data_IF_438541504161
#
_entry.id   IF_438541504161
#
_cell.length_a   1.000
_cell.length_b   1.000
_cell.length_c   1.000
_cell.angle_alpha   90.00
_cell.angle_beta   90.00
_cell.angle_gamma   90.00
#
_symmetry.space_group_name_H-M   'P 1'
#
loop_
_entity.id
_entity.type
_entity.pdbx_description
1 polymer ?
#
# COMPACT_ATOMS: atom_id res chain seq x y z
N UNK A 1 15.95 -3.24 12.82
CA UNK A 1 15.78 -2.34 12.17
C UNK A 1 15.52 -3.35 10.88
N UNK A 2 14.02 -3.17 10.18
CA UNK A 2 13.75 -3.66 9.09
C UNK A 2 14.09 -3.24 8.10
N UNK A 3 14.24 -3.45 6.30
CA UNK A 3 14.38 -3.27 5.43
C UNK A 3 13.28 -2.65 4.66
N UNK A 4 13.80 -1.50 3.70
CA UNK A 4 13.21 -0.49 3.14
C UNK A 4 13.10 -1.60 1.81
N UNK A 5 12.08 -1.34 0.61
CA UNK A 5 11.55 -1.67 -0.19
C UNK A 5 11.67 -0.42 -1.28
N UNK A 6 12.52 -0.72 -2.92
CA UNK A 6 12.63 0.42 -3.83
C UNK A 6 12.95 -0.86 -4.83
N UNK A 7 11.27 -0.38 -4.99
CA UNK A 7 11.19 -1.67 -6.92
C UNK A 7 11.21 0.17 -8.22
N UNK A 8 11.76 -1.17 -9.01
CA UNK A 8 11.21 0.10 -10.32
C UNK A 8 10.88 -0.89 -11.58
N UNK A 9 9.93 -0.54 -12.00
CA UNK A 9 9.64 -1.16 -13.19
C UNK A 9 8.71 -0.26 -14.60
N UNK A 10 9.40 -1.05 -15.40
CA UNK A 10 9.50 0.30 -16.85
C UNK A 10 8.31 -0.15 -17.33
N UNK A 11 7.52 0.98 -17.59
CA UNK A 11 6.26 0.80 -18.63
C UNK A 11 6.23 0.63 -19.95
N UNK A 12 6.09 0.14 -20.89
CA UNK A 12 6.14 0.46 -22.21
C UNK A 12 4.78 0.07 -22.87
N UNK A 13 5.07 0.79 -24.39
CA UNK A 13 3.99 1.34 -24.74
C UNK A 13 2.97 3.25 -24.57
N UNK A 14 1.85 2.59 -25.50
CA UNK A 14 1.66 4.60 -25.54
C UNK A 14 0.38 4.43 -23.99
N UNK A 15 -0.15 3.69 -23.38
CA UNK A 15 -0.82 3.81 -21.93
C UNK A 15 -0.44 2.72 -21.49
N UNK A 16 -0.32 2.99 -19.83
CA UNK A 16 -0.56 2.38 -18.49
C UNK A 16 -1.43 2.23 -17.86
N UNK A 17 -2.79 2.46 -18.05
CA UNK A 17 -4.04 2.25 -18.05
C UNK A 17 -4.34 1.08 -16.76
N UNK A 18 -3.96 0.03 -16.95
CA UNK A 18 -3.99 -0.72 -16.11
C UNK A 18 -3.44 -0.63 -14.56
N UNK A 19 -2.37 0.49 -14.64
CA UNK A 19 -1.63 0.40 -13.31
C UNK A 19 -2.33 1.94 -12.86
N UNK A 20 -2.21 2.56 -13.27
CA UNK A 20 -3.28 3.90 -13.75
C UNK A 20 -5.11 3.82 -12.74
N UNK A 21 -5.29 2.25 -13.49
CA UNK A 21 -6.48 1.94 -13.19
C UNK A 21 -6.61 1.75 -11.09
N UNK A 22 -5.76 1.14 -10.86
CA UNK A 22 -5.04 0.33 -9.43
C UNK A 22 -4.67 1.62 -8.96
N UNK A 23 -3.77 2.21 -8.88
CA UNK A 23 -3.10 3.39 -8.58
C UNK A 23 -4.22 4.24 -8.57
N UNK A 24 -5.15 4.61 -8.96
CA UNK A 24 -6.19 5.88 -8.50
C UNK A 24 -7.35 5.43 -8.41
N UNK A 25 -7.35 3.77 -7.66
CA UNK A 25 -8.49 3.05 -7.51
C UNK A 25 -9.67 2.91 -8.43
N UNK A 26 -9.46 3.06 -9.82
CA UNK A 26 -10.92 2.78 -10.86
C UNK A 26 -11.33 1.74 -10.88
N UNK A 27 -9.97 0.83 -10.76
CA UNK A 27 -10.27 -0.75 -10.28
C UNK A 27 -10.09 -1.32 -8.69
N UNK A 28 -11.00 -1.65 -7.94
CA UNK A 28 -10.65 -2.10 -6.46
C UNK A 28 -10.01 -3.55 -7.03
N UNK A 29 -9.09 -3.92 -6.10
CA UNK A 29 -8.48 -4.89 -5.95
C UNK A 29 -8.75 -5.95 -4.75
N UNK A 30 -8.86 -7.73 -5.09
CA UNK A 30 -9.28 -8.55 -3.57
C UNK A 30 -8.24 -7.75 -2.37
N UNK A 31 -7.17 -7.56 -2.52
CA UNK A 31 -6.68 -7.02 -1.27
C UNK A 31 -6.82 -5.87 -0.86
N UNK A 32 -7.68 -4.93 -1.63
CA UNK A 32 -7.71 -3.44 -0.92
C UNK A 32 -9.06 -3.29 0.12
N UNK A 33 -8.44 -2.68 0.97
CA UNK A 33 -10.03 -2.34 2.14
C UNK A 33 -10.75 -0.92 1.55
N UNK A 34 -11.87 -1.25 1.21
CA UNK A 34 -12.32 0.17 0.66
C UNK A 34 -12.52 1.27 2.22
N UNK A 35 -12.68 0.72 2.92
CA UNK A 35 -13.07 1.42 4.28
C UNK A 35 -11.93 2.22 4.51
N UNK A 36 -10.68 2.04 3.73
CA UNK A 36 -9.42 2.94 4.16
C UNK A 36 -8.75 3.77 3.08
N UNK A 37 -9.74 3.42 1.56
CA UNK A 37 -8.90 4.41 0.15
C UNK A 37 -9.32 5.96 0.73
N UNK A 38 -10.32 6.18 1.64
CA UNK A 38 -9.96 7.70 1.92
C UNK A 38 -8.85 7.75 2.62
N UNK A 39 -8.04 7.34 2.83
CA UNK A 39 -6.63 7.45 3.53
C UNK A 39 -5.87 7.84 2.57
N UNK A 40 -5.85 7.19 1.24
CA UNK A 40 -4.79 7.38 0.41
C UNK A 40 -4.12 8.94 0.59
N UNK A 41 -3.18 9.24 0.00
CA UNK A 41 -2.72 10.82 -0.45
C UNK A 41 -2.32 10.80 -2.05
N UNK A 42 -2.60 11.76 -2.28
CA UNK A 42 -1.91 12.16 -3.91
C UNK A 42 -0.58 13.11 -3.44
N UNK A 43 0.57 12.46 -3.48
CA UNK A 43 2.04 13.62 -3.05
C UNK A 43 2.36 14.45 -3.76
N UNK A 44 1.95 14.00 -5.72
CA UNK A 44 2.24 15.06 -6.70
C UNK A 44 0.93 15.95 -7.13
N UNK A 45 0.97 17.56 -6.87
CA UNK A 45 -0.11 18.30 -7.43
C UNK A 45 0.32 18.06 -9.15
N UNK A 46 -1.10 17.76 -9.53
CA UNK A 46 -1.08 17.66 -11.38
C UNK A 46 -1.46 18.81 -12.19
N UNK A 47 -0.66 18.94 -12.85
CA UNK A 47 -0.72 20.00 -13.78
C UNK A 47 -2.10 20.61 -13.88
N UNK A 48 -2.46 21.21 -14.14
CA UNK A 48 -3.72 22.65 -14.03
C UNK A 48 -4.23 21.22 -15.61
N UNK A 49 -5.66 21.18 -15.71
CA UNK A 49 -6.32 20.35 -16.85
C UNK A 49 -5.75 18.83 -17.02
N UNK A 50 -5.04 18.14 -15.64
CA UNK A 50 -4.34 17.18 -15.82
C UNK A 50 -4.98 16.42 -14.88
N UNK A 51 -5.75 15.23 -15.18
CA UNK A 51 -6.48 14.91 -13.74
C UNK A 51 -5.98 13.04 -13.56
N UNK A 52 -5.23 12.51 -14.60
CA UNK A 52 -5.25 10.65 -14.64
C UNK A 52 -3.62 11.02 -14.88
N UNK A 53 -3.13 9.95 -14.37
CA UNK A 53 -1.26 9.78 -14.60
C UNK A 53 -0.85 9.37 -15.93
N UNK A 54 -1.69 9.26 -16.43
CA UNK A 54 -1.40 8.81 -18.17
C UNK A 54 -1.45 9.79 -18.63
N UNK A 55 -2.17 11.21 -18.61
CA UNK A 55 -1.93 12.10 -18.92
C UNK A 55 -1.06 13.10 -17.87
N UNK A 56 -0.44 12.64 -17.26
CA UNK A 56 0.59 13.39 -16.86
C UNK A 56 2.04 12.58 -17.42
N UNK A 57 2.09 11.41 -17.93
CA UNK A 57 2.76 11.22 -18.41
C UNK A 57 2.87 11.60 -19.89
N UNK A 58 1.44 11.77 -20.68
CA UNK A 58 2.09 12.27 -21.97
C UNK A 58 2.21 13.66 -21.89
N UNK A 59 1.50 14.76 -20.78
CA UNK A 59 2.38 16.21 -21.04
C UNK A 59 3.08 16.02 -20.87
N UNK A 60 4.24 15.74 -19.85
CA UNK A 60 5.78 15.53 -19.80
C UNK A 60 6.82 15.15 -20.72
N UNK A 61 6.16 14.48 -21.22
CA UNK A 61 6.51 13.68 -22.63
C UNK A 61 6.51 14.65 -23.98
N UNK A 62 5.49 15.49 -24.07
CA UNK A 62 4.56 16.47 -24.97
C UNK A 62 5.42 17.91 -24.62
N UNK A 63 5.90 18.25 -23.75
CA UNK A 63 6.77 19.46 -23.17
C UNK A 63 8.26 19.25 -23.00
N UNK A 64 8.36 17.88 -22.97
CA UNK A 64 9.96 17.94 -22.66
C UNK A 64 11.16 18.22 -24.21
N UNK A 65 10.38 18.49 -25.41
CA UNK A 65 11.30 19.25 -26.50
C UNK A 65 11.95 18.06 -27.25
N UNK A 66 11.17 16.44 -27.13
CA UNK A 66 11.82 15.52 -28.13
C UNK A 66 11.41 15.63 -29.36
N UNK A 67 12.60 16.45 -30.29
CA UNK A 67 12.37 16.03 -31.44
C UNK A 67 12.24 14.52 -32.11
N UNK A 68 12.24 13.84 -31.91
CA UNK A 68 12.55 12.54 -32.27
C UNK A 68 11.30 11.41 -32.07
N UNK A 69 10.36 10.92 -33.06
CA UNK A 69 9.57 10.43 -33.08
C UNK A 69 9.80 9.08 -31.98
N UNK A 70 8.28 9.25 -30.97
CA UNK A 70 8.67 8.07 -29.79
C UNK A 70 8.36 6.78 -30.33
N UNK A 71 9.00 5.44 -30.49
CA UNK A 71 7.97 4.55 -30.62
C UNK A 71 7.20 4.10 -29.71
N UNK A 72 6.37 2.63 -30.22
CA UNK A 72 5.63 2.33 -29.28
C UNK A 72 6.12 1.25 -28.45
N UNK A 73 7.38 0.77 -28.63
CA UNK A 73 8.00 -0.36 -27.45
C UNK A 73 9.57 0.75 -26.87
N UNK A 74 8.95 1.74 -26.84
CA UNK A 74 9.91 2.94 -26.06
C UNK A 74 9.43 2.68 -24.33
N UNK A 75 10.22 2.99 -23.51
CA UNK A 75 9.54 3.36 -21.89
C UNK A 75 9.65 4.15 -21.64
N UNK A 76 7.89 4.92 -21.50
CA UNK A 76 7.28 6.19 -21.21
C UNK A 76 7.26 6.16 -20.13
N UNK A 77 6.96 5.24 -19.01
CA UNK A 77 7.44 5.64 -17.77
C UNK A 77 7.93 4.58 -16.90
N UNK A 78 9.01 5.13 -15.58
CA UNK A 78 9.48 4.21 -14.92
C UNK A 78 8.39 4.04 -13.50
N UNK A 79 8.18 3.08 -13.28
CA UNK A 79 6.72 3.03 -12.14
C UNK A 79 7.83 2.44 -10.79
N UNK A 80 8.22 3.50 -9.31
CA UNK A 80 8.92 3.21 -8.55
C UNK A 80 7.80 2.90 -7.14
N UNK A 81 8.18 1.50 -6.32
CA UNK A 81 7.14 1.35 -5.35
C UNK A 81 8.32 1.77 -4.27
N UNK A 82 7.93 2.43 -3.46
CA UNK A 82 8.11 2.43 -1.88
C UNK A 82 8.10 2.29 -1.07
N UNK A 83 8.75 1.36 0.21
CA UNK A 83 7.54 0.90 1.74
C UNK A 83 8.57 0.60 2.12
N UNK A 84 8.60 -0.32 3.54
CA UNK A 84 9.52 -1.33 4.42
C UNK A 84 8.67 -2.21 4.69
N UNK A 85 9.29 -3.43 5.64
CA UNK A 85 8.32 -4.55 6.06
C UNK A 85 7.46 -3.80 6.81
N UNK A 86 6.68 -4.44 6.72
CA UNK A 86 4.95 -3.96 7.54
C UNK A 86 5.21 -3.50 9.04
N UNK A 87 5.53 -4.11 9.57
CA UNK A 87 5.86 -3.73 11.21
C UNK A 87 6.33 -2.79 11.33
N UNK A 88 7.50 -2.37 10.38
CA UNK A 88 8.22 -0.83 10.65
C UNK A 88 7.36 0.30 9.98
N UNK A 89 6.45 -0.29 9.17
CA UNK A 89 5.96 0.90 8.52
C UNK A 89 4.79 1.16 9.44
N UNK A 90 3.86 0.26 9.95
CA UNK A 90 2.75 0.15 10.81
C UNK A 90 3.71 1.21 12.06
N UNK A 91 4.86 0.97 12.43
CA UNK A 91 5.64 1.67 13.62
C UNK A 91 5.71 2.99 13.45
N UNK A 92 6.39 3.30 11.84
CA UNK A 92 6.51 4.51 11.88
C UNK A 92 4.71 5.25 11.75
N UNK A 93 3.80 4.83 10.96
CA UNK A 93 2.57 5.15 11.03
C UNK A 93 1.97 5.50 12.58
N UNK A 94 2.66 4.66 13.37
CA UNK A 94 1.57 4.97 15.00
C UNK A 94 2.65 5.91 15.49
N UNK A 95 3.74 5.96 15.21
CA UNK A 95 5.03 7.11 15.89
C UNK A 95 4.57 9.08 15.04
N UNK A 96 3.43 8.84 14.26
CA UNK A 96 3.16 10.06 13.88
C UNK A 96 4.12 10.44 12.43
N UNK A 97 4.80 9.75 12.11
CA UNK A 97 6.10 9.94 11.43
C UNK A 97 5.86 9.86 9.91
N UNK A 98 4.71 9.12 9.27
CA UNK A 98 4.44 9.34 7.91
C UNK A 98 4.40 9.97 6.85
N UNK A 99 4.16 11.45 7.40
CA UNK A 99 4.19 12.32 6.39
C UNK A 99 5.97 12.64 6.42
N UNK A 100 6.78 12.60 7.67
CA UNK A 100 7.89 12.47 7.12
C UNK A 100 8.32 12.09 6.11
N UNK A 101 7.63 10.31 6.74
CA UNK A 101 8.31 9.94 5.71
C UNK A 101 8.25 9.73 4.04
N UNK A 102 7.05 10.05 3.90
CA UNK A 102 6.28 10.53 2.24
C UNK A 102 7.23 12.21 2.02
N UNK A 103 7.56 12.87 2.90
CA UNK A 103 8.21 13.93 2.83
C UNK A 103 9.71 13.62 2.19
N UNK A 104 10.40 12.76 2.95
CA UNK A 104 11.83 12.62 2.82
C UNK A 104 12.05 11.84 1.21
N UNK A 105 10.77 10.41 1.16
CA UNK A 105 10.53 9.61 -0.23
C UNK A 105 10.37 10.68 -1.34
N UNK A 106 9.88 11.71 -1.14
CA UNK A 106 9.76 12.56 -2.02
C UNK A 106 10.97 13.43 -2.62
N UNK A 107 11.42 13.72 -1.57
CA UNK A 107 13.06 14.63 -1.74
C UNK A 107 13.49 13.83 -2.62
N UNK A 108 13.92 12.39 -1.84
CA UNK A 108 14.97 11.97 -2.51
C UNK A 108 14.18 11.52 -3.78
N UNK A 109 13.22 11.53 -4.33
CA UNK A 109 12.63 11.31 -5.58
C UNK A 109 13.22 12.53 -7.19
N UNK A 110 12.43 13.79 -6.29
CA UNK A 110 13.09 15.13 -6.34
C UNK A 110 14.41 15.23 -7.28
N UNK A 111 14.99 14.83 -6.04
CA UNK A 111 16.65 15.12 -6.18
C UNK A 111 17.04 14.21 -7.01
N UNK A 112 17.02 12.46 -7.22
CA UNK A 112 17.47 11.99 -7.74
C UNK A 112 16.87 11.94 -9.37
N UNK A 113 15.73 11.96 -9.79
CA UNK A 113 15.21 12.30 -11.02
C UNK A 113 14.84 13.43 -11.42
N UNK A 114 14.67 14.33 -10.87
CA UNK A 114 14.48 15.58 -11.33
C UNK A 114 13.03 15.88 -11.08
N UNK A 115 12.38 17.10 -10.45
CA UNK A 115 11.23 17.49 -10.12
C UNK A 115 10.10 17.18 -11.03
N UNK A 116 10.69 17.77 -12.33
CA UNK A 116 9.39 17.46 -13.39
C UNK A 116 9.25 16.14 -13.88
N UNK A 117 10.23 15.57 -13.77
CA UNK A 117 9.91 14.05 -14.19
C UNK A 117 9.84 12.54 -13.35
N UNK A 118 9.49 13.47 -12.20
CA UNK A 118 8.20 12.87 -11.18
C UNK A 118 6.89 13.25 -11.31
N UNK A 119 5.78 12.72 -12.46
CA UNK A 119 5.13 13.16 -12.66
C UNK A 119 3.55 12.80 -11.81
N UNK A 120 3.73 11.73 -11.00
CA UNK A 120 2.64 11.18 -10.15
C UNK A 120 3.53 10.29 -9.02
N UNK A 121 2.91 11.03 -7.77
CA UNK A 121 2.88 9.75 -6.84
C UNK A 121 2.14 9.80 -5.87
N UNK A 122 1.53 8.45 -5.28
CA UNK A 122 0.49 8.46 -4.40
C UNK A 122 0.33 7.38 -3.54
N UNK A 123 0.70 7.66 -2.32
CA UNK A 123 0.37 6.87 -1.46
C UNK A 123 -0.94 5.87 -0.72
N UNK A 124 -0.79 4.58 -0.44
CA UNK A 124 -1.78 3.49 -0.60
C UNK A 124 -1.90 3.40 1.00
N UNK A 125 -2.78 3.35 1.87
CA UNK A 125 -2.50 2.98 2.91
C UNK A 125 -3.73 1.61 2.99
N UNK A 126 -4.98 1.78 2.43
CA UNK A 126 -5.88 0.67 1.50
C UNK A 126 -5.28 -0.59 1.79
N UNK A 127 -4.02 -1.01 1.91
CA UNK A 127 -3.33 -2.48 1.27
C UNK A 127 -2.87 -2.85 2.96
N UNK A 128 -2.24 -4.32 2.72
CA UNK A 128 -1.64 -4.62 3.74
C UNK A 128 -0.95 -3.57 4.45
N UNK A 129 0.34 -3.17 3.84
CA UNK A 129 1.40 -2.30 4.17
C UNK A 129 1.37 -0.44 3.56
N UNK A 130 1.38 0.25 4.08
CA UNK A 130 1.29 1.77 3.67
C UNK A 130 3.12 1.40 2.34
N UNK A 131 2.39 2.21 1.71
CA UNK A 131 3.55 2.22 0.27
C UNK A 131 3.35 3.13 -0.84
N UNK A 132 3.96 4.17 -0.91
CA UNK A 132 3.95 4.90 -2.14
C UNK A 132 4.36 4.43 -3.66
N UNK A 133 3.46 4.36 -4.45
CA UNK A 133 3.81 4.25 -5.93
C UNK A 133 3.48 5.75 -6.54
N UNK A 134 5.35 5.55 -6.97
CA UNK A 134 5.66 6.95 -8.02
C UNK A 134 5.75 6.96 -9.21
N UNK A 135 5.45 7.38 -10.26
CA UNK A 135 5.78 7.55 -11.77
C UNK A 135 6.78 8.49 -11.91
N UNK A 136 7.58 8.21 -12.96
CA UNK A 136 8.76 9.10 -13.42
C UNK A 136 8.93 8.68 -15.11
N UNK A 137 8.93 9.59 -15.54
CA UNK A 137 9.37 10.20 -16.98
C UNK A 137 10.72 9.92 -17.12
N UNK A 138 11.43 8.72 -17.79
CA UNK A 138 12.85 8.88 -18.32
C UNK A 138 13.37 9.88 -18.96
N UNK A 139 13.00 11.05 -19.28
CA UNK A 139 13.88 11.96 -20.02
C UNK A 139 15.38 12.81 -19.78
N UNK A 140 16.08 11.89 -20.24
CA UNK A 140 17.59 12.31 -20.51
C UNK A 140 18.21 13.66 -21.02
N UNK A 141 18.80 14.55 -20.89
CA UNK A 141 19.50 15.44 -21.86
C UNK A 141 21.09 14.74 -21.80
N UNK A 142 21.64 14.30 -23.38
CA UNK A 142 23.03 13.94 -22.78
C UNK A 142 23.36 13.34 -24.21
N UNK A 143 24.55 12.96 -24.46
CA UNK A 143 24.99 12.42 -25.54
C UNK A 143 24.13 11.14 -25.79
N UNK A 144 24.09 10.57 -27.08
CA UNK A 144 23.42 9.34 -27.37
C UNK A 144 24.37 7.99 -27.70
N UNK A 145 24.61 7.22 -26.66
CA UNK A 145 25.00 6.14 -26.68
C UNK A 145 24.55 5.31 -28.09
N UNK A 146 25.36 4.94 -29.34
CA UNK A 146 24.47 3.76 -30.11
C UNK A 146 24.82 2.47 -29.80
N UNK A 147 24.04 1.59 -29.88
CA UNK A 147 24.19 0.33 -29.65
C UNK A 147 25.26 -0.32 -30.51
N UNK A 148 26.20 -1.20 -30.07
CA UNK A 148 27.32 -1.48 -30.63
C UNK A 148 28.73 -0.53 -30.91
N UNK A 149 28.54 0.48 -30.08
CA UNK A 149 29.94 1.15 -29.72
C UNK A 149 30.61 0.72 -28.68
N UNK A 150 31.40 -0.37 -28.57
CA UNK A 150 32.66 -0.10 -27.79
C UNK A 150 33.56 1.04 -27.94
N UNK A 151 33.96 1.78 -26.52
CA UNK A 151 34.49 2.75 -27.26
C UNK A 151 36.24 2.45 -27.62
N UNK A 152 36.76 2.31 -28.53
CA UNK A 152 38.14 2.67 -28.92
C UNK A 152 38.54 3.33 -28.07
N UNK A 153 39.43 3.16 -27.00
CA UNK A 153 40.85 3.79 -26.86
C UNK A 153 41.68 3.90 -28.08
N UNK A 154 42.15 4.96 -28.54
CA UNK A 154 43.27 5.39 -29.16
C UNK A 154 43.10 5.49 -30.56
N UNK A 155 42.97 6.82 -31.26
CA UNK A 155 43.55 7.32 -31.76
C UNK A 155 43.22 6.70 -32.95
N UNK A 156 42.56 7.98 -33.62
CA UNK A 156 42.08 7.68 -35.44
C UNK A 156 40.56 8.02 -35.82
N UNK A 157 40.31 9.28 -35.75
CA UNK A 157 38.85 9.62 -35.85
C UNK A 157 37.90 10.00 -35.36
N UNK A 158 38.00 11.44 -35.68
CA UNK A 158 37.08 12.15 -34.22
C UNK A 158 35.71 12.74 -35.43
N UNK A 159 34.57 11.01 -35.04
CA UNK A 159 33.33 11.36 -35.02
C UNK A 159 32.74 12.94 -34.50
N UNK A 160 32.54 13.46 -35.54
CA UNK A 160 31.65 14.61 -35.12
C UNK A 160 30.89 14.18 -33.93
N UNK A 161 30.65 14.18 -32.74
CA UNK A 161 30.03 14.57 -31.54
C UNK A 161 28.69 14.92 -31.33
N UNK A 162 27.60 14.19 -31.48
CA UNK A 162 26.28 15.00 -31.90
C UNK A 162 25.78 15.76 -30.39
N UNK A 163 25.07 16.96 -30.91
CA UNK A 163 24.96 17.62 -29.79
C UNK A 163 24.53 17.04 -29.23
N UNK A 164 24.45 17.29 -27.34
CA UNK A 164 23.38 16.87 -26.51
C UNK A 164 21.94 17.33 -26.77
N UNK A 165 20.73 16.05 -27.11
CA UNK A 165 19.55 16.32 -27.48
C UNK A 165 19.09 15.21 -26.20
N UNK A 166 17.66 16.22 -25.85
CA UNK A 166 16.31 15.63 -24.87
C UNK A 166 15.72 14.33 -25.40
N UNK A 167 15.87 13.02 -24.68
CA UNK A 167 14.81 11.68 -25.24
C UNK A 167 14.78 11.01 -24.17
N UNK A 168 13.99 10.18 -24.53
CA UNK A 168 13.20 8.93 -23.43
C UNK A 168 14.49 8.14 -23.19
N UNK A 169 15.25 7.61 -21.98
CA UNK A 169 16.25 6.68 -22.25
C UNK A 169 16.12 6.22 -21.01
N UNK A 170 14.75 4.95 -20.18
CA UNK A 170 15.12 4.33 -19.41
C UNK A 170 15.96 3.40 -18.78
N UNK A 171 17.55 2.97 -20.03
CA UNK A 171 18.63 2.71 -19.79
C UNK A 171 19.79 3.79 -19.15
N UNK A 172 19.31 4.90 -19.35
CA UNK A 172 20.52 6.08 -19.10
C UNK A 172 20.12 6.37 -17.25
N UNK A 173 18.91 6.13 -17.00
CA UNK A 173 18.13 5.97 -16.02
C UNK A 173 17.85 5.10 -14.48
N UNK A 174 18.02 3.56 -15.35
CA UNK A 174 18.02 2.17 -14.88
C UNK A 174 19.33 1.78 -15.46
N UNK A 175 20.63 2.18 -15.08
CA UNK A 175 21.81 1.42 -15.36
C UNK A 175 21.99 0.14 -13.90
N UNK A 176 22.98 -0.39 -13.69
CA UNK A 176 22.98 -1.73 -13.08
C UNK A 176 24.04 -0.41 -11.94
N UNK A 177 24.86 0.35 -12.53
CA UNK A 177 25.70 1.54 -11.33
C UNK A 177 24.53 2.35 -10.14
N UNK A 178 24.09 2.82 -11.70
CA UNK A 178 22.51 3.55 -10.99
C UNK A 178 22.22 2.92 -9.85
N UNK A 179 21.15 1.63 -10.25
CA UNK A 179 19.95 1.20 -9.50
C UNK A 179 21.04 1.06 -8.05
N UNK A 180 22.51 -0.07 -7.85
CA UNK A 180 23.19 0.00 -6.52
C UNK A 180 23.75 1.40 -5.82
N UNK A 181 23.57 2.43 -6.86
CA UNK A 181 24.00 3.84 -5.95
C UNK A 181 22.21 4.17 -4.89
N UNK A 182 21.39 4.07 -5.90
CA UNK A 182 19.97 4.87 -5.86
C UNK A 182 19.12 3.95 -4.28
N UNK A 183 19.54 2.28 -4.00
CA UNK A 183 19.45 2.15 -2.51
C UNK A 183 20.68 2.33 -1.95
N UNK A 184 21.80 2.39 -2.30
CA UNK A 184 22.77 3.01 -1.23
C UNK A 184 22.35 4.40 -0.70
N UNK A 185 22.00 5.25 -1.54
CA UNK A 185 21.59 7.16 -1.17
C UNK A 185 20.12 7.00 -0.56
N UNK A 186 19.26 5.60 -0.91
CA UNK A 186 17.82 6.40 -0.44
C UNK A 186 18.11 5.17 1.15
N UNK A 187 19.19 4.46 1.33
CA UNK A 187 19.43 3.88 2.66
C UNK A 187 19.54 5.06 3.72
N UNK A 188 20.89 6.15 3.27
CA UNK A 188 21.11 6.90 4.15
C UNK A 188 19.91 7.80 4.44
N UNK A 189 18.46 8.20 3.58
CA UNK A 189 17.79 8.49 4.30
C UNK A 189 16.81 7.79 5.07
N UNK A 190 16.71 6.47 4.62
CA UNK A 190 16.18 5.97 5.86
C UNK A 190 16.27 5.23 7.07
N UNK A 191 17.43 5.64 7.33
CA UNK A 191 17.90 5.11 8.46
C UNK A 191 17.23 6.17 9.79
N UNK A 192 16.60 7.54 9.46
CA UNK A 192 16.18 8.01 10.65
C UNK A 192 14.53 7.04 10.59
N UNK A 193 14.66 6.74 10.28
CA UNK A 193 12.92 6.09 9.91
C UNK A 193 13.07 4.07 10.56
N UNK A 194 14.79 3.41 10.92
CA UNK A 194 14.96 2.86 11.67
C UNK A 194 14.76 1.65 10.38
N UNK A 195 14.67 2.26 8.83
CA UNK A 195 14.74 0.82 7.99
C UNK A 195 16.14 1.35 7.39
N UNK A 196 16.61 -0.11 6.99
CA UNK A 196 17.74 -0.09 6.57
C UNK A 196 18.16 -0.88 5.15
N UNK A 197 19.09 -0.77 4.59
CA UNK A 197 19.21 -1.48 2.90
C UNK A 197 19.54 -2.97 2.89
N UNK A 198 18.25 -2.91 2.07
CA UNK A 198 18.80 -5.08 1.51
C UNK A 198 19.85 -5.05 1.24
N UNK A 199 20.65 -6.52 1.00
CA UNK A 199 21.66 -7.33 1.25
C UNK A 199 22.11 -7.02 0.13
N UNK A 200 23.36 -6.02 -0.09
CA UNK A 200 24.22 -6.46 -1.19
C UNK A 200 24.26 -7.48 -2.20
N UNK A 201 24.35 -7.93 -3.42
CA UNK A 201 24.16 -9.04 -3.84
C UNK A 201 23.76 -10.22 -3.54
N UNK A 202 22.18 -9.59 -3.01
CA UNK A 202 21.14 -10.35 -2.88
C UNK A 202 20.79 -11.03 -3.94
N UNK A 203 20.76 -12.81 -3.89
CA UNK A 203 20.28 -13.60 -5.10
C UNK A 203 18.91 -13.94 -5.42
N UNK A 204 18.10 -13.15 -4.48
CA UNK A 204 16.43 -13.21 -4.26
C UNK A 204 15.87 -12.46 -5.50
N UNK A 205 15.13 -13.30 -5.94
CA UNK A 205 14.64 -12.81 -7.79
C UNK A 205 13.30 -12.29 -7.36
N UNK A 206 12.66 -11.15 -7.82
CA UNK A 206 11.58 -10.83 -7.71
C UNK A 206 10.39 -11.62 -7.93
N UNK A 207 9.47 -11.40 -6.92
CA UNK A 207 7.98 -12.33 -6.94
C UNK A 207 6.98 -11.63 -7.07
N UNK A 208 6.12 -11.53 -8.11
CA UNK A 208 5.03 -10.64 -8.29
C UNK A 208 3.99 -10.98 -7.30
N UNK A 209 3.28 -10.26 -7.03
CA UNK A 209 2.42 -10.03 -6.10
C UNK A 209 1.17 -11.78 -6.21
N UNK A 210 0.51 -11.83 -7.34
CA UNK A 210 -0.09 -12.78 -7.91
C UNK A 210 1.04 -14.04 -7.55
N UNK A 211 1.95 -14.18 -7.76
CA UNK A 211 3.03 -15.61 -7.23
C UNK A 211 3.38 -15.52 -5.73
N UNK A 212 3.33 -14.53 -5.49
CA UNK A 212 3.84 -14.64 -4.05
C UNK A 212 2.75 -14.88 -3.20
N UNK A 213 1.62 -14.51 -3.38
CA UNK A 213 -0.03 -14.89 -2.60
C UNK A 213 -0.26 -16.37 -2.82
N UNK A 214 0.49 -17.33 -3.85
CA UNK A 214 0.19 -18.31 -4.51
C UNK A 214 1.14 -19.56 -3.50
N UNK A 215 2.46 -18.53 -3.83
CA UNK A 215 3.52 -19.75 -3.01
C UNK A 215 3.34 -19.92 -1.32
N UNK A 216 2.69 -18.36 -0.67
CA UNK A 216 2.17 -18.49 0.81
C UNK A 216 1.52 -19.46 0.79
N UNK A 217 0.34 -19.80 -0.20
CA UNK A 217 -0.98 -20.47 0.10
C UNK A 217 -0.52 -21.98 0.25
N UNK A 218 0.62 -22.21 -0.69
CA UNK A 218 0.76 -23.58 -0.80
C UNK A 218 2.03 -23.88 0.30
N UNK A 219 2.66 -23.45 0.87
CA UNK A 219 3.61 -23.08 1.95
C UNK A 219 2.56 -23.34 3.60
N UNK A 220 1.24 -22.44 3.56
CA UNK A 220 0.90 -22.77 4.66
C UNK A 220 -0.44 -24.35 4.56
N UNK A 221 -0.64 -24.76 3.11
CA UNK A 221 -1.04 -25.99 2.90
C UNK A 221 -0.15 -26.95 3.70
N UNK A 222 0.70 -26.63 3.25
CA UNK A 222 2.25 -27.90 3.30
C UNK A 222 2.90 -27.89 4.69
N UNK A 223 2.73 -26.48 5.39
CA UNK A 223 2.85 -26.41 7.27
C UNK A 223 1.50 -27.10 7.81
N UNK A 224 0.27 -26.94 7.16
CA UNK A 224 -0.63 -27.60 8.20
C UNK A 224 -0.81 -29.23 7.49
N UNK A 225 -0.28 -29.90 6.54
CA UNK A 225 -0.20 -31.04 6.64
C UNK A 225 0.81 -31.57 7.18
N UNK A 226 1.94 -30.88 7.34
CA UNK A 226 3.11 -31.16 8.00
C UNK A 226 2.76 -31.70 9.79
N UNK A 227 2.27 -30.31 9.74
CA UNK A 227 1.64 -30.12 11.50
C UNK A 227 0.82 -31.54 11.71
N UNK A 228 -0.20 -31.76 11.12
CA UNK A 228 -1.02 -33.19 11.07
C UNK A 228 -0.37 -34.60 10.93
N UNK A 229 0.70 -34.52 10.36
CA UNK A 229 1.66 -35.67 10.50
C UNK A 229 2.35 -35.89 11.94
N UNK A 230 3.04 -34.45 12.35
CA UNK A 230 3.87 -34.48 13.61
C UNK A 230 2.98 -34.82 14.42
N UNK A 231 1.43 -34.35 14.58
CA UNK A 231 0.51 -34.84 15.31
C UNK A 231 -0.05 -36.18 15.77
N UNK A 232 0.20 -36.81 14.49
CA UNK A 232 -0.23 -38.12 14.41
C UNK A 232 0.93 -39.36 15.15
N UNK A 233 2.42 -38.81 14.55
CA UNK A 233 3.74 -39.19 14.55
C UNK A 233 3.77 -39.31 16.49
N UNK A 234 2.92 -37.93 16.89
CA UNK A 234 3.35 -38.07 18.60
C UNK A 234 2.15 -39.01 19.29
N UNK A 235 1.21 -39.21 18.68
CA UNK A 235 0.24 -40.30 19.10
C UNK A 235 0.73 -41.41 19.01
N UNK A 236 1.33 -41.92 17.93
CA UNK A 236 1.76 -42.79 17.97
C UNK A 236 3.04 -43.34 18.74
N UNK A 237 3.89 -42.31 19.27
CA UNK A 237 5.23 -42.40 19.67
C UNK A 237 4.66 -42.64 21.17
N UNK A 238 3.27 -41.64 21.62
CA UNK A 238 2.80 -41.98 23.16
C UNK A 238 2.00 -42.92 23.54
N UNK A 239 1.67 -43.75 22.02
CA UNK A 239 0.61 -45.36 22.63
C UNK A 239 2.17 -46.28 22.58
N UNK A 240 3.15 -45.89 21.74
CA UNK A 240 4.82 -46.73 22.07
C UNK A 240 4.98 -46.86 23.15
N UNK A 241 5.61 -45.73 23.81
CA UNK A 241 5.72 -45.49 25.29
C UNK A 241 5.06 -45.89 26.32
N UNK A 242 3.66 -46.14 25.97
CA UNK A 242 2.85 -46.95 27.30
C UNK A 242 2.76 -48.12 27.16
N UNK A 243 2.74 -49.16 25.49
CA UNK A 243 3.27 -50.27 25.54
C UNK A 243 4.89 -51.08 26.32
N UNK A 244 5.52 -49.48 25.46
CA UNK A 244 7.05 -50.47 26.27
C UNK A 244 6.98 -50.09 27.95
N UNK A 245 6.25 -48.97 28.59
CA UNK A 245 5.95 -48.96 29.62
C UNK A 245 5.24 -50.27 30.50
N UNK A 246 4.03 -51.03 29.83
CA UNK A 246 3.28 -52.00 30.24
C UNK A 246 4.27 -53.07 30.46
N UNK A 247 5.16 -53.28 29.50
CA UNK A 247 6.11 -54.65 28.87
C UNK A 247 7.22 -54.46 29.77
N UNK A 248 7.84 -53.38 30.34
CA UNK A 248 8.68 -53.48 31.38
C UNK A 248 8.34 -53.30 32.74
N UNK A 249 6.63 -52.85 32.98
CA UNK A 249 6.50 -53.60 34.28
C UNK A 249 6.44 -54.86 34.51
N UNK A 250 5.67 -55.59 33.01
CA UNK A 250 5.75 -57.44 33.12
C UNK A 250 6.82 -57.64 33.43
N UNK A 251 7.73 -57.53 32.83
CA UNK A 251 9.38 -58.39 32.57
C UNK A 251 9.63 -57.74 34.26
N UNK A 252 9.16 -56.47 34.68
CA UNK A 252 9.98 -56.23 36.04
C UNK A 252 9.36 -57.20 36.91
N UNK A 253 8.18 -57.59 36.89
CA UNK A 253 7.26 -58.57 37.46
C UNK A 253 7.76 -60.17 37.17
N UNK A 254 7.87 -60.11 36.29
CA UNK A 254 8.50 -61.55 35.95
C UNK A 254 9.49 -61.55 36.10
N UNK A 255 10.72 -60.66 35.92
CA UNK A 255 12.39 -60.56 36.55
C UNK A 255 12.16 -60.79 38.12
N UNK A 256 11.50 -60.49 39.10
CA UNK A 256 11.36 -60.23 40.29
C UNK A 256 10.99 -61.32 41.04
N UNK A 257 10.12 -62.01 39.86
CA UNK A 257 9.70 -63.74 40.04
C UNK A 257 10.67 -64.70 39.38
N UNK A 258 11.81 -64.27 38.46
CA UNK A 258 12.52 -65.18 38.46
C UNK A 258 13.94 -65.00 39.49
N UNK A 259 13.79 -63.80 39.97
CA UNK A 259 14.78 -63.24 41.18
C UNK A 259 14.36 -63.83 42.14
N UNK A 260 13.11 -64.21 42.83
CA UNK A 260 13.08 -64.69 43.61
C UNK A 260 12.61 -66.58 43.71
N UNK A 261 12.73 -67.16 42.15
CA UNK A 261 12.89 -68.45 41.96
C UNK A 261 14.36 -68.84 41.56
N UNK A 262 15.78 -67.81 41.60
CA UNK A 262 16.99 -67.50 41.18
C UNK A 262 17.41 -67.13 42.53
N UNK A 263 16.96 -66.76 43.57
CA UNK A 263 17.22 -66.64 45.01
C UNK A 263 16.75 -67.96 45.53
N UNK A 264 15.88 -68.48 45.02
CA UNK A 264 15.96 -70.04 46.02
C UNK A 264 16.51 -70.79 45.32
N UNK A 265 17.25 -70.52 43.67
CA UNK A 265 18.31 -71.93 43.19
C UNK A 265 20.03 -71.34 43.07
N UNK A 266 20.00 -69.98 44.02
CA UNK A 266 21.48 -69.15 43.94
C UNK A 266 21.81 -69.90 45.68
N UNK A 267 21.16 -70.51 46.63
CA UNK A 267 21.37 -71.47 47.10
C UNK A 267 22.09 -72.64 46.45
N UNK A 268 22.15 -72.74 45.57
CA UNK A 268 22.58 -73.86 44.63
C UNK A 268 23.76 -73.62 43.84
N UNK A 269 23.97 -72.15 43.57
CA UNK A 269 24.42 -71.75 42.14
C UNK A 269 25.81 -70.85 42.44
N UNK A 270 26.73 -71.02 43.51
CA UNK A 270 28.07 -70.42 43.59
C UNK A 270 28.78 -70.84 42.54
N UNK A 271 29.53 -69.45 41.75
CA UNK A 271 30.28 -69.61 40.51
C UNK A 271 29.75 -68.76 39.29
N UNK A 272 29.93 -67.48 39.20
CA UNK A 272 30.83 -66.91 37.95
C UNK A 272 30.28 -65.38 38.33
N UNK A 273 31.95 -64.31 38.51
CA UNK A 273 31.78 -63.25 37.94
C UNK A 273 31.15 -61.52 38.47
N UNK A 274 31.20 -61.74 39.87
CA UNK A 274 30.41 -60.94 40.23
C UNK A 274 31.07 -59.12 40.35
N UNK A 275 31.99 -59.48 39.08
CA UNK A 275 32.61 -57.60 39.31
C UNK A 275 31.51 -56.97 38.09
N UNK A 276 31.34 -57.14 36.96
CA UNK A 276 31.11 -56.73 35.80
C UNK A 276 29.30 -57.10 35.86
N UNK A 277 28.86 -57.66 36.85
CA UNK A 277 27.42 -57.64 37.22
C UNK A 277 27.28 -55.72 38.37
N UNK A 278 28.34 -55.82 38.90
CA UNK A 278 28.08 -54.98 39.73
C UNK A 278 28.28 -53.34 39.29
N UNK A 279 29.07 -53.32 38.32
CA UNK A 279 29.69 -52.27 36.89
C UNK A 279 28.37 -51.62 36.04
N UNK A 280 27.80 -52.55 35.73
CA UNK A 280 26.58 -52.47 34.88
C UNK A 280 25.22 -52.07 35.75
N UNK A 281 25.10 -52.55 37.20
CA UNK A 281 23.91 -52.04 37.87
C UNK A 281 24.37 -50.66 38.40
N UNK A 282 25.51 -50.11 38.45
CA UNK A 282 25.74 -49.29 39.12
C UNK A 282 25.54 -47.97 37.53
N UNK A 283 26.17 -48.19 36.57
CA UNK A 283 25.79 -47.58 35.76
C UNK A 283 24.59 -47.29 35.30
N UNK A 284 23.51 -48.43 35.65
CA UNK A 284 22.16 -48.44 35.12
C UNK A 284 21.42 -47.06 36.63
N UNK A 285 21.90 -47.83 37.31
CA UNK A 285 21.17 -46.82 38.53
C UNK A 285 22.50 -45.46 38.24
N UNK A 286 22.96 -44.55 37.21
CA UNK A 286 23.15 -43.49 37.11
C UNK A 286 22.42 -43.24 36.39
N UNK A 287 21.78 -43.78 34.67
CA UNK A 287 21.49 -43.57 34.05
C UNK A 287 19.75 -43.22 34.62
N UNK A 288 19.34 -43.88 35.12
CA UNK A 288 18.10 -43.87 36.31
C UNK A 288 17.63 -42.33 36.72
N UNK A 289 18.91 -42.18 37.58
CA UNK A 289 18.94 -40.86 38.32
C UNK A 289 19.21 -39.43 36.80
N UNK A 290 19.80 -39.57 36.08
CA UNK A 290 19.90 -38.45 34.98
C UNK A 290 18.74 -38.69 34.28
N UNK A 291 17.82 -39.84 33.87
CA UNK A 291 16.12 -40.14 33.22
C UNK A 291 15.49 -38.93 34.33
N UNK A 292 15.63 -39.43 35.56
CA UNK A 292 14.19 -38.30 36.13
C UNK A 292 14.55 -37.09 36.67
N UNK A 293 16.44 -36.96 36.26
CA UNK A 293 16.35 -35.33 36.32
C UNK A 293 16.13 -34.98 35.25
N UNK A 294 16.34 -35.43 34.11
CA UNK A 294 15.63 -34.57 32.82
C UNK A 294 14.02 -34.00 32.68
N UNK A 295 13.39 -35.74 33.28
CA UNK A 295 11.50 -35.48 33.29
C UNK A 295 11.15 -34.30 34.22
N UNK A 296 11.90 -34.16 35.61
CA UNK A 296 11.97 -33.02 36.05
C UNK A 296 11.88 -31.49 35.56
N UNK A 297 13.29 -31.36 34.60
CA UNK A 297 13.95 -30.31 34.76
C UNK A 297 12.69 -30.07 33.20
N UNK A 298 11.96 -30.93 32.33
CA UNK A 298 11.27 -31.22 31.35
C UNK A 298 9.84 -30.63 31.71
N UNK A 299 8.75 -30.89 32.73
CA UNK A 299 8.22 -30.68 33.62
C UNK A 299 8.23 -29.06 33.49
N UNK A 300 9.37 -28.71 34.37
CA UNK A 300 9.44 -27.33 35.04
C UNK A 300 9.84 -26.08 34.06
N UNK A 301 10.03 -26.66 32.73
CA UNK A 301 9.98 -25.75 31.22
C UNK A 301 8.80 -25.78 30.78
N UNK A 302 8.12 -26.86 31.03
CA UNK A 302 6.44 -26.99 30.51
C UNK A 302 5.73 -25.83 31.19
N UNK A 303 5.62 -26.06 32.64
CA UNK A 303 5.23 -25.00 33.06
C UNK A 303 5.79 -23.79 33.53
N UNK A 304 6.94 -23.47 32.61
CA UNK A 304 6.91 -22.07 32.67
C UNK A 304 6.67 -21.70 31.35
N UNK A 305 6.60 -22.52 30.51
CA UNK A 305 5.76 -22.11 28.94
C UNK A 305 4.29 -21.99 29.01
N UNK A 306 3.45 -22.48 29.83
CA UNK A 306 2.41 -22.95 30.04
C UNK A 306 2.08 -21.81 31.08
N UNK A 307 2.67 -20.57 32.04
CA UNK A 307 2.66 -19.31 32.47
C UNK A 307 3.16 -18.40 31.38
N UNK A 308 4.16 -18.76 30.99
CA UNK A 308 4.04 -17.28 29.78
C UNK A 308 2.83 -17.28 28.96
N UNK A 309 2.66 -18.26 28.26
CA UNK A 309 1.58 -18.00 27.49
C UNK A 309 0.07 -17.97 27.92
N UNK A 310 -0.26 -17.99 29.45
CA UNK A 310 -1.13 -17.25 29.91
C UNK A 310 -1.06 -15.96 30.22
N UNK A 311 0.12 -15.35 30.46
CA UNK A 311 0.24 -14.08 30.82
C UNK A 311 0.26 -13.04 29.48
N UNK A 312 0.82 -13.80 28.47
CA UNK A 312 0.77 -12.81 26.61
C UNK A 312 -0.84 -13.08 26.74
N UNK A 313 -1.54 -13.80 26.74
CA UNK A 313 -2.95 -14.03 26.51
C UNK A 313 -3.82 -13.31 27.60
N UNK A 314 -3.86 -12.70 28.52
CA UNK A 314 -3.51 -11.72 29.98
C UNK A 314 -3.81 -10.18 28.83
N UNK A 315 -2.30 -9.98 28.92
CA UNK A 315 -2.21 -8.27 27.96
C UNK A 315 -2.47 -8.65 26.57
N UNK A 316 -2.42 -9.36 26.02
CA UNK A 316 -3.15 -9.85 24.33
C UNK A 316 -5.04 -8.93 24.95
N UNK A 317 -6.15 -9.82 25.48
CA UNK A 317 -6.69 -9.05 25.97
C UNK A 317 -7.44 -8.12 26.57
N UNK A 318 -6.10 -7.29 27.43
CA UNK A 318 -6.11 -5.79 28.04
C UNK A 318 -5.88 -5.31 26.62
N UNK A 319 -5.07 -5.50 26.46
CA UNK A 319 -4.95 -4.11 24.88
C UNK A 319 -5.72 -4.34 23.85
N UNK A 320 -6.37 -5.57 23.47
CA UNK A 320 -7.58 -5.30 22.61
C UNK A 320 -8.73 -4.37 23.31
N UNK A 321 -8.92 -4.94 24.79
CA UNK A 321 -10.51 -4.40 25.59
C UNK A 321 -9.86 -2.70 26.12
N UNK A 322 -9.02 -2.05 26.05
CA UNK A 322 -8.51 -0.87 26.17
C UNK A 322 -8.80 0.00 24.36
N UNK A 323 -8.21 -0.94 23.58
CA UNK A 323 -8.76 -0.41 22.13
C UNK A 323 -10.45 0.21 21.59
N UNK A 324 -11.02 -1.55 22.23
CA UNK A 324 -12.37 -1.43 21.47
C UNK A 324 -12.89 0.13 22.77
N UNK A 325 -12.60 0.34 23.82
CA UNK A 325 -12.89 0.82 24.64
C UNK A 325 -12.80 2.30 24.00
N UNK A 326 -11.35 3.14 23.56
CA UNK A 326 -11.19 4.17 22.94
C UNK A 326 -12.04 4.36 21.83
N UNK A 327 -12.38 3.70 21.18
CA UNK A 327 -13.20 3.16 19.74
C UNK A 327 -14.28 3.73 19.63
N UNK A 328 -15.05 3.12 21.40
CA UNK A 328 -16.10 3.25 21.72
C UNK A 328 -16.51 5.22 21.89
N UNK A 329 -15.24 5.45 23.01
CA UNK A 329 -15.98 7.17 23.17
C UNK A 329 -15.32 7.83 22.42
N UNK A 330 -14.77 7.41 21.15
CA UNK A 330 -14.55 8.29 19.96
C UNK A 330 -15.60 8.30 19.34
N UNK A 331 -16.58 7.14 19.07
CA UNK A 331 -18.10 6.96 18.48
C UNK A 331 -18.60 8.16 19.50
N UNK A 332 -18.91 7.83 20.78
CA UNK A 332 -19.94 8.32 21.60
C UNK A 332 -19.40 10.34 21.37
N UNK A 333 -18.47 10.78 21.23
CA UNK A 333 -17.98 12.08 20.73
C UNK A 333 -18.47 12.17 19.33
N UNK A 334 -18.27 11.34 18.57
CA UNK A 334 -18.86 11.97 16.82
C UNK A 334 -20.09 12.17 16.67
N UNK A 335 -20.91 10.55 17.22
CA UNK A 335 -22.13 10.66 17.70
C UNK A 335 -22.92 12.24 18.62
N UNK A 336 -22.37 12.55 19.76
CA UNK A 336 -22.52 13.33 20.50
C UNK A 336 -22.38 15.22 19.55
N UNK A 337 -21.06 15.31 18.64
CA UNK A 337 -21.11 16.28 18.24
C UNK A 337 -22.00 16.38 16.72
N UNK A 338 -22.03 15.22 16.48
CA UNK A 338 -23.62 15.02 15.18
C UNK A 338 -25.05 15.78 15.76
N UNK A 339 -25.16 15.21 16.70
CA UNK A 339 -26.43 16.06 17.48
C UNK A 339 -26.81 17.03 17.88
N UNK A 340 -25.59 17.65 17.98
CA UNK A 340 -25.21 18.96 18.38
C UNK A 340 -25.44 19.98 17.12
N UNK A 341 -25.08 19.43 15.86
CA UNK A 341 -24.61 19.57 14.25
C UNK A 341 -26.40 19.84 13.62
N UNK A 342 -26.65 18.81 14.09
CA UNK A 342 -28.24 18.62 13.67
C UNK A 342 -29.29 19.84 14.62
N UNK A 343 -28.95 19.81 16.01
CA UNK A 343 -30.33 21.07 16.33
C UNK A 343 -29.40 22.40 16.13
N UNK A 344 -28.31 22.51 15.61
CA UNK A 344 -27.64 23.43 15.55
C UNK A 344 -28.54 24.21 14.05
N UNK A 345 -28.31 23.23 12.66
CA UNK A 345 -28.98 23.59 11.60
C UNK A 345 -30.69 23.53 11.76
N UNK A 346 -31.20 23.12 13.00
CA UNK A 346 -32.65 23.24 13.58
C UNK A 346 -32.88 24.50 13.79
N UNK A 347 -31.65 25.30 14.75
CA UNK A 347 -31.70 26.44 15.59
C UNK A 347 -31.55 27.49 13.81
N UNK A 348 -30.32 27.61 13.47
CA UNK A 348 -29.77 28.14 12.29
C UNK A 348 -30.41 27.76 11.05
N UNK A 349 -31.13 27.83 10.02
CA UNK A 349 -31.70 27.86 8.89
C UNK A 349 -30.46 27.96 7.88
N UNK A 350 -29.93 29.37 8.24
CA UNK A 350 -28.40 29.84 7.18
C UNK A 350 -27.28 29.13 7.85
N UNK A 351 -27.22 28.33 8.74
CA UNK A 351 -25.99 27.43 9.27
C UNK A 351 -26.54 26.21 8.88
N UNK A 352 -27.77 25.78 8.51
CA UNK A 352 -27.87 24.58 7.64
C UNK A 352 -27.68 24.95 6.30
N UNK A 353 -28.11 25.83 5.68
CA UNK A 353 -27.47 26.07 4.03
C UNK A 353 -26.12 26.97 3.98
N UNK A 354 -25.42 27.19 4.97
CA UNK A 354 -24.02 26.85 4.95
C UNK A 354 -23.20 25.64 4.85
N UNK A 355 -23.72 24.77 5.05
CA UNK A 355 -23.37 23.38 5.18
C UNK A 355 -23.65 22.99 3.60
N UNK A 356 -24.86 22.95 3.58
CA UNK A 356 -25.38 22.82 2.41
C UNK A 356 -24.56 23.22 1.28
N UNK A 357 -24.18 24.50 1.06
CA UNK A 357 -23.61 25.57 0.12
C UNK A 357 -21.90 24.91 -0.12
N UNK A 358 -21.45 24.41 1.55
CA UNK A 358 -19.88 24.40 1.52
C UNK A 358 -19.33 23.06 0.44
N UNK A 359 -20.44 22.04 1.13
CA UNK A 359 -20.51 20.78 0.53
C UNK A 359 -20.78 20.85 -1.20
N UNK A 360 -21.69 21.66 -1.75
CA UNK A 360 -21.72 22.29 -3.12
C UNK A 360 -20.74 23.03 -3.79
N UNK A 361 -19.93 23.76 -3.02
CA UNK A 361 -18.50 24.76 -3.32
C UNK A 361 -17.28 23.18 -3.67
N UNK A 362 -17.11 22.39 -2.93
CA UNK A 362 -16.83 21.40 -2.89
C UNK A 362 -17.12 20.04 -4.28
N UNK A 363 -18.22 19.94 -4.37
CA UNK A 363 -18.64 19.03 -5.70
C UNK A 363 -18.72 19.83 -6.73
N UNK A 364 -18.27 21.21 -7.05
CA UNK A 364 -18.51 22.20 -7.76
C UNK A 364 -17.10 22.53 -8.28
N UNK A 365 -15.80 22.07 -7.42
CA UNK A 365 -14.56 21.98 -7.66
C UNK A 365 -13.45 23.46 -7.68
N UNK A 366 -14.09 23.63 -6.08
CA UNK A 366 -13.47 25.12 -5.31
C UNK A 366 -12.49 24.21 -4.06
N UNK A 367 -11.63 24.34 -3.98
CA UNK A 367 -10.84 23.91 -2.26
C UNK A 367 -11.66 24.62 -1.08
N UNK A 368 -10.83 23.88 -0.42
CA UNK A 368 -11.78 24.35 1.11
C UNK A 368 -11.20 25.81 1.22
N UNK A 369 -10.06 26.31 1.58
CA UNK A 369 -9.44 27.32 1.14
C UNK A 369 -9.91 28.76 0.27
N UNK A 370 -10.56 27.97 -0.83
CA UNK A 370 -11.48 29.41 -2.13
C UNK A 370 -12.94 29.06 -1.18
N UNK A 371 -13.23 28.17 -1.01
CA UNK A 371 -14.55 27.74 -0.44
C UNK A 371 -14.68 29.08 1.17
N UNK A 372 -13.82 29.07 1.99
CA UNK A 372 -14.13 29.80 3.25
C UNK A 372 -13.64 30.90 2.95
N UNK A 373 -13.07 31.88 1.76
CA UNK A 373 -12.84 33.12 1.48
C UNK A 373 -14.68 33.12 0.27
N UNK A 374 -15.03 32.24 -0.11
CA UNK A 374 -16.44 32.65 -0.33
C UNK A 374 -17.63 33.01 0.61
N UNK A 375 -17.21 32.46 1.46
CA UNK A 375 -18.08 32.26 2.66
C UNK A 375 -17.52 34.58 3.61
N UNK A 376 -17.23 34.67 3.05
CA UNK A 376 -16.35 35.96 3.73
C UNK A 376 -16.81 37.18 2.53
N UNK A 377 -17.69 36.91 1.84
CA UNK A 377 -18.67 37.40 0.41
C UNK A 377 -17.68 37.84 -0.65
N UNK A 378 -16.02 38.13 -0.42
CA UNK A 378 -15.24 38.73 -1.19
C UNK A 378 -15.58 37.88 -2.49
N UNK A 379 -15.64 38.81 -3.33
CA UNK A 379 -14.70 38.19 -4.74
C UNK A 379 -13.82 37.55 -4.90
N UNK A 380 -13.97 36.20 -5.12
CA UNK A 380 -12.94 35.15 -5.66
C UNK A 380 -12.50 35.27 -7.30
N UNK A 381 -11.38 35.44 -7.97
CA UNK A 381 -10.90 35.12 -9.15
C UNK A 381 -10.70 33.87 -9.51
N UNK A 382 -11.12 33.06 -10.43
CA UNK A 382 -11.43 31.60 -10.17
C UNK A 382 -10.94 31.09 -11.80
N UNK A 383 -9.73 30.09 -12.27
CA UNK A 383 -9.36 29.76 -13.05
C UNK A 383 -9.60 28.04 -12.99
N UNK A 384 -10.05 27.03 -13.35
CA UNK A 384 -9.96 25.70 -13.38
C UNK A 384 -11.02 25.61 -14.11
N UNK A 385 -11.80 23.82 -13.40
CA UNK A 385 -12.62 23.13 -14.07
C UNK A 385 -14.13 23.46 -13.10
N UNK A 386 -15.24 23.75 -13.73
CA UNK A 386 -16.38 24.07 -12.54
C UNK A 386 -17.06 22.47 -13.28
N UNK A 387 -17.42 22.22 -11.93
CA UNK A 387 -18.34 20.87 -12.03
C UNK A 387 -19.96 21.10 -12.13
N UNK A 388 -20.89 20.36 -13.37
CA UNK A 388 -22.11 20.71 -13.10
C UNK A 388 -22.63 19.53 -12.35
N UNK A 389 -23.25 19.22 -11.09
CA UNK A 389 -23.78 17.98 -10.75
C UNK A 389 -25.35 17.73 -11.72
N UNK A 390 -26.03 18.98 -12.51
CA UNK A 390 -27.02 19.03 -13.22
C UNK A 390 -27.20 18.28 -14.80
N UNK A 391 -25.49 18.51 -15.14
CA UNK A 391 -25.60 18.29 -16.36
C UNK A 391 -24.28 16.97 -16.48
N UNK A 392 -23.94 16.63 -15.24
CA UNK A 392 -23.15 15.21 -14.73
C UNK A 392 -21.87 15.42 -15.62
N UNK A 393 -21.10 17.22 -16.35
CA UNK A 393 -20.01 17.36 -16.82
C UNK A 393 -19.31 18.75 -16.06
N UNK A 394 -18.27 18.90 -16.71
CA UNK A 394 -17.09 19.87 -16.02
C UNK A 394 -17.04 20.77 -17.40
N UNK A 395 -16.89 22.50 -16.95
CA UNK A 395 -16.13 23.24 -18.03
C UNK A 395 -15.16 23.74 -17.27
N UNK A 396 -14.27 23.66 -18.05
CA UNK A 396 -13.53 24.93 -17.93
C UNK A 396 -13.46 26.43 -18.24
N UNK A 397 -13.16 27.20 -17.05
CA UNK A 397 -13.35 28.56 -16.84
C UNK A 397 -12.04 29.25 -16.77
N UNK A 398 -12.07 30.40 -17.24
CA UNK A 398 -10.47 31.17 -17.24
C UNK A 398 -11.16 32.57 -17.34
N UNK A 399 -10.44 32.67 -16.42
CA UNK A 399 -11.03 34.21 -15.66
C UNK A 399 -12.35 34.84 -14.90
N UNK A 400 -12.49 33.78 -14.54
CA UNK A 400 -14.07 33.95 -13.46
C UNK A 400 -13.97 34.51 -12.47
N UNK A 401 -15.27 35.26 -11.98
CA UNK A 401 -15.30 36.00 -10.52
C UNK A 401 -16.39 34.95 -10.19
N UNK A 402 -16.30 34.09 -9.18
CA UNK A 402 -16.84 33.67 -8.46
C UNK A 402 -17.21 34.68 -7.47
N UNK A 403 -18.54 34.68 -6.53
CA UNK A 403 -18.63 35.41 -5.66
C UNK A 403 -19.88 34.76 -4.70
N UNK A 404 -19.95 34.86 -2.64
CA UNK A 404 -21.18 34.09 -2.40
C UNK A 404 -21.76 35.14 -2.07
N UNK A 405 -23.34 35.21 -1.95
CA UNK A 405 -24.48 36.16 -1.62
C UNK A 405 -25.35 35.25 -0.86
N UNK A 406 -25.93 36.16 -0.35
CA UNK A 406 -27.45 35.63 0.32
C UNK A 406 -28.71 36.39 -0.06
N UNK A 407 -29.26 35.37 -0.57
CA UNK A 407 -30.82 35.78 -1.43
C UNK A 407 -31.92 35.58 -0.33
N UNK A 408 -33.21 36.31 -0.56
CA UNK A 408 -34.54 35.78 -0.25
C UNK A 408 -34.96 34.49 -1.31
N UNK A 409 -35.06 33.14 -0.60
CA UNK A 409 -35.56 31.82 -1.45
C UNK A 409 -37.19 31.56 -0.39
N UNK A 410 -37.49 30.77 -1.49
CA UNK A 410 -39.54 30.70 -0.78
C UNK A 410 -39.23 30.06 0.78
N UNK A 411 -38.22 29.44 1.54
CA UNK A 411 -37.36 29.09 3.08
C UNK A 411 -37.24 29.74 3.41
N UNK A 412 -37.02 31.21 3.34
CA UNK A 412 -35.89 32.19 4.26
C UNK A 412 -34.67 32.64 3.36
N UNK A 413 -33.64 33.18 3.91
CA UNK A 413 -32.12 33.77 3.78
C UNK A 413 -31.49 32.77 3.44
N UNK A 414 -30.94 32.19 1.74
CA UNK A 414 -30.05 31.21 1.66
C UNK A 414 -28.70 31.97 0.82
N UNK A 415 -27.84 30.71 0.65
CA UNK A 415 -26.34 31.37 0.13
C UNK A 415 -26.39 30.48 -1.33
N UNK A 416 -26.29 31.90 -2.27
CA UNK A 416 -25.98 31.55 -3.49
C UNK A 416 -24.40 31.47 -3.78
N UNK A 417 -23.82 30.78 -4.71
CA UNK A 417 -22.82 31.01 -5.14
C UNK A 417 -23.18 31.87 -6.55
N UNK A 418 -22.59 32.69 -6.56
CA UNK A 418 -22.35 33.39 -8.27
C UNK A 418 -20.97 33.64 -9.06
N UNK A 419 -21.34 32.94 -10.62
CA UNK A 419 -20.61 33.40 -11.92
C UNK A 419 -20.24 34.25 -12.47
N UNK A 420 -19.62 35.59 -12.16
CA UNK A 420 -20.02 36.13 -13.16
C UNK A 420 -20.60 37.31 -13.21
N UNK A 421 -21.26 37.19 -11.90
CA UNK A 421 -22.46 38.21 -11.37
C UNK A 421 -23.81 37.10 -11.30
N UNK A 422 -23.68 35.97 -12.01
CA UNK A 422 -24.63 35.17 -12.18
C UNK A 422 -25.02 34.18 -11.72
N UNK A 423 -26.47 33.61 -11.15
CA UNK A 423 -26.20 32.46 -10.03
C UNK A 423 -25.58 31.13 -10.93
N UNK A 424 -25.00 30.36 -10.32
CA UNK A 424 -24.10 29.05 -10.75
C UNK A 424 -24.55 28.32 -11.51
N UNK A 425 -26.28 28.19 -10.92
CA UNK A 425 -27.25 26.44 -11.81
C UNK A 425 -27.16 27.74 -13.19
N UNK A 426 -27.85 29.04 -13.22
CA UNK A 426 -28.40 29.88 -14.93
C UNK A 426 -26.66 30.02 -15.65
N UNK A 427 -25.95 30.34 -14.65
CA UNK A 427 -24.43 30.37 -15.86
C UNK A 427 -24.04 28.80 -16.30
N UNK A 428 -24.18 28.15 -15.65
CA UNK A 428 -23.74 26.36 -16.17
C UNK A 428 -24.94 26.13 -17.29
N UNK A 429 -25.83 26.45 -17.61
CA UNK A 429 -27.63 26.40 -18.20
C UNK A 429 -27.32 27.29 -19.79
N UNK A 430 -26.45 28.52 -19.35
CA UNK A 430 -25.84 29.67 -20.38
C UNK A 430 -24.82 28.81 -21.43
N UNK A 431 -23.70 28.00 -20.39
CA UNK A 431 -22.43 27.63 -21.33
C UNK A 431 -22.81 26.23 -21.65
N UNK A 432 -23.89 25.45 -21.18
CA UNK A 432 -24.03 24.32 -21.81
C UNK A 432 -25.25 24.20 -23.20
N UNK A 433 -25.93 25.48 -23.27
CA UNK A 433 -26.73 25.73 -24.08
C UNK A 433 -26.02 26.43 -25.51
N UNK A 434 -24.55 27.19 -25.05
CA UNK A 434 -24.14 28.04 -26.11
C UNK A 434 -22.93 26.89 -26.50
N UNK A 435 -22.49 25.44 -25.79
CA UNK A 435 -22.12 24.16 -26.21
C UNK A 435 -23.08 23.53 -27.29
N UNK A 436 -24.76 23.36 -26.74
CA UNK A 436 -24.95 22.57 -28.10
C UNK A 436 -25.35 23.80 -29.11
N UNK A 437 -25.40 24.68 -29.16
CA UNK A 437 -25.51 25.40 -30.28
C UNK A 437 -24.01 25.38 -31.36
N UNK A 438 -22.87 25.40 -30.41
CA UNK A 438 -22.02 25.17 -31.09
C UNK A 438 -21.64 23.67 -32.44
N UNK A 439 -22.46 22.83 -31.34
CA UNK A 439 -23.00 21.14 -31.89
C UNK A 439 -24.05 21.08 -33.04
N UNK A 440 -24.88 22.28 -32.74
CA UNK A 440 -25.80 21.73 -33.78
C UNK A 440 -25.60 22.58 -35.32
N UNK A 441 -24.45 22.51 -36.41
CA UNK A 441 -24.29 23.32 -37.39
C UNK A 441 -24.25 22.20 -38.44
N UNK A 442 -25.00 21.05 -38.66
CA UNK A 442 -25.57 20.33 -40.15
C UNK A 442 -26.78 19.50 -40.20
N UNK A 443 -27.81 20.38 -39.90
CA UNK A 443 -29.05 19.59 -40.58
C UNK A 443 -29.77 20.72 -41.86
N UNK A 444 -29.29 20.66 -42.81
CA UNK A 444 -30.36 21.20 -43.91
C UNK A 444 -31.57 20.91 -44.10
N UNK A 445 -32.45 22.02 -43.53
CA UNK A 445 -34.05 21.96 -44.01
C UNK A 445 -34.38 21.34 -45.01
N UNK A 446 -34.85 20.37 -46.01
CA UNK A 446 -35.45 19.86 -46.99
C UNK A 446 -36.25 20.91 -46.99
N UNK A 447 -36.42 22.08 -48.40
CA UNK A 447 -37.18 22.63 -49.13
C UNK A 447 -38.62 22.07 -48.91
N UNK A 448 -39.43 22.12 -48.70
CA UNK A 448 -40.43 21.93 -48.45
C UNK A 448 -41.35 22.70 -50.26
N UNK A 449 -40.83 21.97 -50.76
CA UNK A 449 -42.06 22.69 -52.11
C UNK A 449 -43.78 22.57 -52.17
N UNK A 450 -44.18 23.67 -52.04
CA UNK A 450 -45.42 24.26 -51.94
C UNK A 450 -46.35 22.92 -53.51
N UNK A 451 -46.86 22.04 -52.47
CA UNK A 451 -48.18 21.75 -53.07
C UNK A 451 -49.37 21.89 -52.78
N UNK A 452 -50.19 22.88 -53.35
CA UNK A 452 -51.28 22.98 -52.95
C UNK A 452 -52.01 22.36 -52.60
N UNK A 453 -53.66 22.48 -52.23
CA UNK A 453 -55.17 22.17 -52.70
C UNK A 453 -55.61 22.89 -52.22
N UNK A 454 -56.60 23.31 -53.39
CA UNK A 454 -57.65 24.40 -53.50
C UNK A 454 -58.90 23.82 -52.45
N UNK A 455 -59.36 25.09 -52.00
CA UNK A 455 -60.84 25.97 -51.13
C UNK A 455 -61.38 24.52 -50.66
#
# INVERSE_FOLDING_TARGET
>A
MGYFSLDFRKAKGASDSRMSDHIERRVIAPNVDPTRTHLNRELVRMPEGIRERDDAIAARISSAGIRRKITHDQVRAIRVMLSGTHEDMMEIEKAGRLDDWCRDSMDWLYRTFGRENVVSAVLHMDEHTPHIHATLVPIVTGERRKAGQKKPKEEGRTYRKKANAVRLCADDVLNRTKLIAYHDDYARVMVKYGLQRGIRGSEARHVSTAQYYRDLRRQTDELEENVRQLQAEQEEAEKRLETARKEINTQKLEAVKVEAKTAIMAKVGSLLGSGKIRELEADNRSLQNEIAAREESIEDLQASLQRQRAQHGRELATVQTDYIQKLERERERTAYLQKWTERACGWFPLFADAMRMERYCHSAGFTPEQTDRLFTFQPLEYSGNLYSEEHKRALSVTGATAQMGIEQGERGKRFVLRINGKNILDWFREQFERLLRRIRPTIQQPQRKNKGFKL
#
